data_IF_717638656772
#
_entry.id   IF_717638656772
#
_cell.length_a   1.000
_cell.length_b   1.000
_cell.length_c   1.000
_cell.angle_alpha   90.00
_cell.angle_beta   90.00
_cell.angle_gamma   90.00
#
_symmetry.space_group_name_H-M   'P 1'
#
loop_
_entity.id
_entity.type
_entity.pdbx_description
1 polymer ?
#
# COMPACT_ATOMS: atom_id res chain seq x y z
N UNK A 1 -35.31 13.37 34.02
CA UNK A 1 -34.21 13.98 33.06
C UNK A 1 -34.60 13.59 31.52
N UNK A 2 -35.21 13.59 30.29
CA UNK A 2 -35.25 13.24 28.88
C UNK A 2 -34.13 13.34 28.45
N UNK A 3 -33.53 12.20 27.86
CA UNK A 3 -32.35 12.35 26.58
C UNK A 3 -32.83 12.46 25.48
N UNK A 4 -32.98 13.48 24.60
CA UNK A 4 -33.30 14.41 23.26
C UNK A 4 -32.90 13.09 22.56
N UNK A 5 -34.06 12.72 21.72
CA UNK A 5 -34.31 11.83 20.78
C UNK A 5 -32.94 11.65 19.85
N UNK A 6 -32.61 12.97 19.40
CA UNK A 6 -31.18 13.26 18.55
C UNK A 6 -29.90 12.27 19.08
N UNK A 7 -29.72 12.36 20.24
CA UNK A 7 -28.54 11.53 20.73
C UNK A 7 -28.88 10.48 21.09
N UNK A 8 -29.78 10.07 20.88
CA UNK A 8 -30.11 8.00 20.83
C UNK A 8 -30.31 7.51 18.92
N UNK A 9 -30.16 8.94 18.07
CA UNK A 9 -30.13 8.91 16.99
C UNK A 9 -28.79 8.45 16.34
N UNK A 10 -27.71 9.46 17.16
CA UNK A 10 -25.85 9.72 16.63
C UNK A 10 -25.72 8.01 17.61
N UNK A 11 -26.04 8.03 18.60
CA UNK A 11 -25.22 6.63 18.84
C UNK A 11 -25.97 5.22 18.08
N UNK A 12 -27.17 5.30 17.82
CA UNK A 12 -27.48 3.90 16.89
C UNK A 12 -26.57 4.52 15.64
N UNK A 13 -26.24 5.54 14.86
CA UNK A 13 -25.45 5.86 13.52
C UNK A 13 -24.20 5.27 14.31
N UNK A 14 -23.90 5.66 15.04
CA UNK A 14 -22.34 4.93 15.68
C UNK A 14 -22.23 3.45 15.66
N UNK A 15 -23.58 3.33 16.38
CA UNK A 15 -23.21 1.89 16.62
C UNK A 15 -23.18 0.63 15.49
N UNK A 16 -24.12 1.44 14.43
CA UNK A 16 -24.69 0.68 13.21
C UNK A 16 -22.87 0.98 11.94
N UNK A 17 -22.81 2.17 12.40
CA UNK A 17 -21.19 2.27 11.80
C UNK A 17 -20.22 1.43 11.87
N UNK A 18 -20.04 0.99 13.06
CA UNK A 18 -18.48 0.22 13.78
C UNK A 18 -18.93 -1.66 13.20
N UNK A 19 -20.11 -2.15 12.88
CA UNK A 19 -20.33 -3.08 12.47
C UNK A 19 -19.90 -3.77 10.88
N UNK A 20 -19.80 -2.34 10.19
CA UNK A 20 -19.12 -2.53 8.69
C UNK A 20 -17.29 -2.72 9.28
N UNK A 21 -17.21 -2.31 10.24
CA UNK A 21 -15.30 -1.91 10.37
C UNK A 21 -14.61 -3.83 10.19
N UNK A 22 -15.10 -4.46 11.19
CA UNK A 22 -14.22 -6.10 11.41
C UNK A 22 -14.77 -6.61 10.20
N UNK A 23 -15.45 -6.58 9.12
CA UNK A 23 -15.37 -7.35 7.41
C UNK A 23 -14.20 -7.10 7.23
N UNK A 24 -14.16 -5.60 6.88
CA UNK A 24 -12.49 -5.01 6.21
C UNK A 24 -11.16 -5.74 7.17
N UNK A 25 -11.00 -5.63 8.42
CA UNK A 25 -10.42 -5.87 9.16
C UNK A 25 -10.16 -7.29 9.07
N UNK A 26 -10.80 -8.31 8.37
CA UNK A 26 -10.45 -9.97 7.90
C UNK A 26 -9.72 -10.17 6.66
N UNK A 27 -10.58 -9.05 5.81
CA UNK A 27 -10.57 -9.40 4.22
C UNK A 27 -8.97 -8.86 4.06
N UNK A 28 -8.52 -8.02 4.74
CA UNK A 28 -6.97 -7.13 4.20
C UNK A 28 -5.80 -7.86 5.15
N UNK A 29 -6.32 -8.44 6.51
CA UNK A 29 -5.31 -9.07 7.24
C UNK A 29 -5.09 -10.58 7.17
N UNK A 30 -6.43 -11.26 6.20
CA UNK A 30 -6.07 -12.40 5.48
C UNK A 30 -5.11 -12.71 4.60
N UNK A 31 -5.25 -11.48 3.29
CA UNK A 31 -4.77 -11.32 2.34
C UNK A 31 -3.13 -11.00 2.84
N UNK A 32 -2.84 -10.59 3.33
CA UNK A 32 -1.35 -9.71 3.82
C UNK A 32 -1.15 -11.22 4.86
N UNK A 33 -1.77 -12.03 5.88
CA UNK A 33 -1.35 -12.94 6.46
C UNK A 33 -0.96 -14.16 5.45
N UNK A 34 -2.04 -14.56 4.30
CA UNK A 34 -1.87 -15.56 3.54
C UNK A 34 -0.70 -15.42 2.74
N UNK A 35 0.08 -14.33 2.52
CA UNK A 35 1.20 -14.34 1.57
C UNK A 35 2.84 -14.22 2.72
N UNK A 36 2.53 -14.30 3.95
CA UNK A 36 3.49 -14.19 5.17
C UNK A 36 4.02 -16.33 5.22
N UNK A 37 2.66 -16.89 5.47
CA UNK A 37 2.71 -18.05 5.84
C UNK A 37 3.30 -19.31 4.76
N UNK A 38 3.42 -18.88 3.54
CA UNK A 38 4.56 -19.69 2.32
C UNK A 38 5.55 -19.61 2.29
N UNK A 39 6.13 -18.96 3.19
CA UNK A 39 7.83 -18.11 3.54
C UNK A 39 8.56 -18.73 4.46
N UNK A 40 8.25 -19.98 5.48
CA UNK A 40 8.47 -21.21 6.23
C UNK A 40 8.01 -22.30 6.63
N UNK A 41 8.80 -23.34 5.32
CA UNK A 41 8.81 -24.58 5.38
C UNK A 41 9.95 -25.14 4.37
N UNK A 42 11.00 -25.07 4.37
CA UNK A 42 11.86 -26.21 3.38
C UNK A 42 12.32 -27.35 4.21
N UNK A 43 12.01 -28.30 3.03
CA UNK A 43 13.07 -29.57 3.45
C UNK A 43 13.17 -29.91 1.71
N UNK A 44 13.60 -30.08 1.07
CA UNK A 44 14.40 -31.35 0.40
C UNK A 44 14.00 -32.56 -0.31
N UNK A 45 13.98 -32.84 -1.43
CA UNK A 45 14.60 -33.92 -1.76
C UNK A 45 14.80 -34.19 -3.14
N UNK A 46 16.20 -34.63 -3.72
CA UNK A 46 16.39 -34.71 -5.24
C UNK A 46 15.70 -35.93 -5.70
N UNK A 47 15.33 -36.06 -7.24
CA UNK A 47 15.82 -36.41 -8.21
C UNK A 47 15.04 -36.74 -9.98
N UNK A 48 16.36 -36.90 -10.63
CA UNK A 48 16.22 -36.86 -11.89
C UNK A 48 14.78 -36.81 -12.93
N UNK A 49 15.67 -36.49 -14.16
CA UNK A 49 14.68 -35.79 -15.51
C UNK A 49 14.10 -36.96 -15.92
N UNK A 50 13.15 -37.10 -16.50
CA UNK A 50 12.75 -37.31 -17.37
C UNK A 50 12.26 -36.92 -19.00
N UNK A 51 12.44 -36.55 -19.72
CA UNK A 51 12.52 -35.59 -21.07
C UNK A 51 10.94 -35.93 -21.65
N UNK A 52 10.25 -34.72 -21.43
CA UNK A 52 8.74 -35.01 -21.74
C UNK A 52 8.94 -33.71 -22.73
N UNK A 53 9.10 -34.55 -23.86
CA UNK A 53 9.12 -33.22 -25.57
C UNK A 53 8.18 -32.48 -25.40
N UNK A 54 8.76 -31.43 -26.92
CA UNK A 54 8.88 -30.01 -27.49
C UNK A 54 6.91 -29.90 -27.84
N UNK A 55 6.48 -30.94 -27.30
CA UNK A 55 4.90 -31.10 -27.51
C UNK A 55 4.06 -30.67 -25.97
N UNK A 56 4.74 -30.55 -25.07
CA UNK A 56 4.57 -30.19 -23.87
C UNK A 56 4.90 -28.87 -23.52
N UNK A 57 6.33 -28.60 -24.14
CA UNK A 57 7.06 -27.00 -24.11
C UNK A 57 5.74 -26.25 -25.48
N UNK A 58 5.31 -26.44 -26.45
CA UNK A 58 4.79 -25.75 -27.25
C UNK A 58 3.02 -25.60 -26.88
N UNK A 59 2.71 -26.59 -26.02
CA UNK A 59 1.12 -26.88 -25.66
C UNK A 59 1.35 -25.70 -24.00
N UNK A 60 2.46 -25.25 -23.45
CA UNK A 60 2.46 -24.96 -22.53
C UNK A 60 2.93 -23.53 -22.73
N UNK A 61 3.52 -23.20 -23.74
CA UNK A 61 3.86 -22.16 -24.36
C UNK A 61 3.13 -21.28 -25.03
N UNK A 62 1.36 -22.41 -25.42
CA UNK A 62 0.75 -21.60 -26.21
C UNK A 62 -0.81 -21.62 -24.89
N UNK A 63 -0.54 -22.28 -23.99
CA UNK A 63 -1.77 -21.63 -22.90
C UNK A 63 -1.07 -20.77 -21.97
N UNK A 64 0.42 -20.74 -21.69
CA UNK A 64 1.34 -19.46 -21.39
C UNK A 64 1.23 -17.99 -21.93
N UNK A 65 1.45 -18.19 -23.23
CA UNK A 65 1.03 -17.30 -24.44
C UNK A 65 -0.46 -16.21 -24.37
N UNK A 66 -1.40 -17.05 -23.45
CA UNK A 66 -2.68 -16.17 -23.57
C UNK A 66 -3.01 -15.66 -22.36
N UNK A 67 -1.93 -14.91 -21.27
CA UNK A 67 -2.00 -14.16 -20.41
C UNK A 67 -1.92 -12.86 -20.70
N UNK A 68 -2.27 -12.07 -21.74
CA UNK A 68 -2.20 -10.72 -22.18
C UNK A 68 -2.30 -10.06 -21.07
N UNK A 69 -1.80 -8.76 -21.24
CA UNK A 69 -2.01 -7.33 -19.76
C UNK A 69 -3.40 -6.92 -19.82
N UNK A 70 -4.98 -7.37 -21.00
CA UNK A 70 -5.89 -7.09 -20.71
C UNK A 70 -6.59 -8.38 -19.81
N UNK A 71 -6.26 -9.68 -20.07
CA UNK A 71 -6.47 -10.18 -19.33
C UNK A 71 -6.40 -10.21 -17.82
N UNK A 72 -5.09 -9.74 -17.68
CA UNK A 72 -4.98 -9.38 -15.99
C UNK A 72 -5.77 -8.30 -15.98
N UNK A 73 -6.15 -7.26 -16.82
CA UNK A 73 -7.11 -6.26 -16.04
C UNK A 73 -8.56 -6.86 -15.96
N UNK A 74 -8.98 -7.74 -16.87
CA UNK A 74 -10.47 -8.72 -16.54
C UNK A 74 -10.58 -9.53 -15.04
N UNK A 75 -9.44 -9.84 -15.22
CA UNK A 75 -9.33 -10.49 -13.65
C UNK A 75 -9.77 -9.90 -12.69
N UNK A 76 -8.90 -8.66 -12.84
CA UNK A 76 -8.66 -7.31 -11.34
C UNK A 76 -10.40 -7.05 -11.20
N UNK A 77 -10.54 -6.62 -12.68
CA UNK A 77 -12.27 -5.96 -12.72
C UNK A 77 -12.91 -7.41 -12.49
N UNK A 78 -12.68 -8.46 -12.64
CA UNK A 78 -13.52 -9.74 -11.91
C UNK A 78 -13.62 -10.22 -10.80
N UNK A 79 -12.51 -9.48 -9.75
CA UNK A 79 -12.26 -9.89 -8.34
C UNK A 79 -11.93 -10.80 -8.19
N UNK A 80 -11.11 -11.40 -9.23
CA UNK A 80 -10.60 -13.06 -9.08
C UNK A 80 -9.57 -13.66 -7.90
N UNK A 81 -9.06 -14.21 -7.05
CA UNK A 81 -8.39 -14.36 -6.33
C UNK A 81 -7.33 -15.07 -6.89
N UNK A 82 -6.35 -14.64 -6.33
CA UNK A 82 -4.59 -14.96 -6.52
C UNK A 82 -4.79 -16.50 -6.82
N UNK A 83 -5.08 -17.68 -6.20
CA UNK A 83 -5.49 -18.90 -6.66
C UNK A 83 -5.91 -19.48 -7.56
N UNK A 84 -6.74 -18.70 -7.92
CA UNK A 84 -7.69 -18.71 -9.41
C UNK A 84 -6.46 -18.25 -10.41
N UNK A 85 -6.10 -17.05 -10.16
CA UNK A 85 -5.16 -16.59 -11.06
C UNK A 85 -3.99 -17.44 -11.47
N UNK A 86 -3.34 -17.79 -10.13
CA UNK A 86 -2.43 -18.90 -10.69
C UNK A 86 -2.91 -20.33 -11.45
N UNK A 87 -3.90 -20.69 -11.19
CA UNK A 87 -4.06 -21.94 -11.73
C UNK A 87 -4.33 -21.22 -13.53
N UNK A 88 -5.30 -20.33 -13.52
CA UNK A 88 -5.14 -19.87 -14.76
C UNK A 88 -3.61 -19.66 -15.97
N UNK A 89 -2.38 -19.59 -14.90
CA UNK A 89 -1.10 -19.36 -15.38
C UNK A 89 -0.28 -20.31 -15.30
N UNK A 90 -1.01 -21.57 -14.97
CA UNK A 90 -0.28 -22.70 -14.50
C UNK A 90 0.77 -22.60 -13.97
N UNK A 91 0.98 -21.74 -12.78
CA UNK A 91 1.71 -21.56 -11.77
C UNK A 91 1.51 -22.25 -10.42
N UNK A 92 0.09 -22.87 -10.04
CA UNK A 92 -0.46 -23.35 -8.85
C UNK A 92 0.74 -24.76 -8.69
N UNK A 93 0.99 -25.69 -9.05
CA UNK A 93 1.87 -26.55 -8.81
C UNK A 93 2.93 -26.52 -9.07
N UNK A 94 3.41 -25.28 -8.92
CA UNK A 94 5.16 -25.20 -8.78
C UNK A 94 5.43 -24.81 -7.66
N UNK A 95 6.85 -25.41 -7.26
CA UNK A 95 7.77 -24.70 -6.03
C UNK A 95 8.03 -22.92 -6.37
N UNK A 96 7.45 -22.45 -5.14
CA UNK A 96 8.34 -20.90 -5.23
C UNK A 96 9.57 -20.35 -6.27
N UNK A 97 10.79 -21.34 -6.20
CA UNK A 97 11.59 -21.08 -7.20
C UNK A 97 11.38 -21.54 -8.37
N UNK A 98 10.45 -22.70 -8.85
CA UNK A 98 9.88 -22.43 -10.45
C UNK A 98 9.11 -21.77 -10.34
N UNK A 99 8.20 -21.11 -9.50
CA UNK A 99 7.21 -20.33 -10.08
C UNK A 99 7.75 -18.69 -10.87
N UNK A 100 8.80 -18.46 -9.73
CA UNK A 100 9.29 -16.91 -10.52
C UNK A 100 10.06 -17.03 -11.56
N UNK A 101 10.64 -18.62 -12.02
CA UNK A 101 11.56 -18.43 -12.92
C UNK A 101 10.53 -18.26 -13.97
N UNK A 102 9.37 -19.04 -14.26
CA UNK A 102 8.49 -19.01 -14.89
C UNK A 102 8.03 -17.38 -15.94
N UNK A 103 7.70 -17.94 -16.93
CA UNK A 103 7.97 -16.42 -18.18
C UNK A 103 6.14 -16.05 -18.09
N UNK A 104 5.27 -16.89 -17.15
CA UNK A 104 4.03 -15.94 -16.58
C UNK A 104 3.95 -15.40 -15.23
N UNK A 105 4.94 -15.37 -14.83
CA UNK A 105 5.14 -14.69 -13.38
C UNK A 105 5.17 -13.32 -13.32
N UNK A 106 5.71 -12.96 -14.35
CA UNK A 106 5.11 -11.26 -14.63
C UNK A 106 3.88 -10.76 -14.57
N UNK A 107 2.85 -11.65 -15.23
CA UNK A 107 1.62 -11.54 -15.32
C UNK A 107 1.12 -11.53 -14.02
N UNK A 108 1.42 -12.73 -13.24
CA UNK A 108 0.90 -12.53 -11.70
C UNK A 108 1.09 -11.67 -10.88
N UNK A 109 2.32 -11.10 -10.95
CA UNK A 109 2.59 -9.70 -10.12
C UNK A 109 2.26 -8.31 -10.88
N UNK A 110 1.85 -8.26 -12.11
CA UNK A 110 1.21 -7.25 -12.80
C UNK A 110 -0.51 -7.12 -12.18
N UNK A 111 -0.69 -8.94 -11.61
CA UNK A 111 -2.12 -8.60 -11.22
C UNK A 111 -2.18 -8.42 -10.16
N UNK A 112 -1.26 -8.76 -8.97
CA UNK A 112 -1.33 -8.56 -7.72
C UNK A 112 -1.00 -6.75 -7.64
N UNK A 113 0.17 -6.44 -8.54
CA UNK A 113 -0.16 -4.79 -8.59
C UNK A 113 -1.21 -4.21 -8.79
N UNK A 114 -1.91 -4.33 -9.39
CA UNK A 114 -3.47 -4.01 -10.00
C UNK A 114 -4.54 -3.63 -8.61
N UNK A 115 -4.59 -5.42 -8.21
CA UNK A 115 -5.10 -5.63 -7.39
C UNK A 115 -5.28 -5.13 -5.86
N UNK A 116 -4.19 -4.93 -5.76
CA UNK A 116 -3.53 -4.01 -4.16
C UNK A 116 -4.08 -2.36 -5.02
N UNK A 117 -3.63 -1.96 -6.24
CA UNK A 117 -4.15 -0.90 -6.68
C UNK A 117 -5.14 -0.42 -6.60
N UNK A 118 -6.42 -1.13 -7.11
CA UNK A 118 -7.90 -1.00 -6.67
C UNK A 118 -8.30 -0.79 -5.47
N UNK A 119 -7.65 -2.01 -4.42
CA UNK A 119 -8.00 -1.80 -3.23
C UNK A 119 -7.88 -0.76 -2.78
N UNK A 120 -6.49 0.08 -2.72
CA UNK A 120 -5.61 1.36 -2.13
C UNK A 120 -6.96 2.71 -2.95
N UNK A 121 -6.92 2.69 -4.09
CA UNK A 121 -8.08 3.35 -4.93
C UNK A 121 -9.93 3.07 -3.72
N UNK A 122 -10.09 2.39 -3.76
CA UNK A 122 -11.25 1.75 -2.76
C UNK A 122 -11.05 2.65 -1.01
N UNK A 123 -9.75 2.92 -0.84
CA UNK A 123 -9.40 3.41 0.62
C UNK A 123 -9.43 5.04 0.17
N UNK A 124 -8.30 5.59 -1.04
CA UNK A 124 -8.64 6.84 -1.48
C UNK A 124 -9.88 7.65 -1.69
N UNK A 125 -11.18 6.60 -1.87
CA UNK A 125 -12.71 6.95 -2.23
C UNK A 125 -13.44 6.90 -0.92
N UNK A 126 -13.02 6.19 0.29
CA UNK A 126 -13.54 6.23 1.28
C UNK A 126 -12.77 7.10 2.21
N UNK A 127 -11.91 7.44 1.71
CA UNK A 127 -11.13 8.85 2.82
C UNK A 127 -10.71 8.27 4.35
N UNK A 128 -10.07 7.09 3.97
CA UNK A 128 -9.47 6.59 4.73
C UNK A 128 -8.31 6.87 5.32
N UNK A 129 -7.82 7.45 6.57
CA UNK A 129 -7.08 8.23 7.26
C UNK A 129 -5.53 7.42 6.83
N UNK A 130 -4.46 8.19 6.31
CA UNK A 130 -3.06 7.96 6.27
C UNK A 130 -2.72 7.09 7.90
N UNK A 131 -2.97 7.34 8.91
CA UNK A 131 -2.95 6.72 9.95
C UNK A 131 -3.41 5.75 10.18
N UNK A 132 -4.53 5.51 10.02
CA UNK A 132 -5.24 3.95 9.53
C UNK A 132 -4.50 2.93 8.74
N UNK A 133 -4.34 2.98 7.91
CA UNK A 133 -3.51 2.70 6.90
C UNK A 133 -2.35 2.56 7.48
N UNK A 134 -1.36 2.89 7.92
CA UNK A 134 -0.09 2.73 8.66
C UNK A 134 -0.32 1.87 10.22
N UNK A 135 -1.66 1.69 10.70
CA UNK A 135 -1.86 1.39 11.95
C UNK A 135 -1.90 0.21 11.60
N UNK A 136 -2.97 -0.47 10.48
CA UNK A 136 -3.44 -1.85 10.25
C UNK A 136 -2.51 -2.59 9.07
N UNK A 137 -1.32 -1.75 8.73
CA UNK A 137 -0.42 -2.79 8.23
C UNK A 137 0.97 -3.02 9.38
N UNK A 138 0.67 -2.77 10.90
CA UNK A 138 1.14 -3.06 11.22
C UNK A 138 2.64 -2.27 12.12
N UNK A 139 2.65 -1.06 11.08
CA UNK A 139 3.71 -0.04 11.49
C UNK A 139 3.82 0.42 12.34
N UNK A 140 3.53 -0.23 13.37
CA UNK A 140 2.74 0.46 14.91
C UNK A 140 3.92 0.31 15.79
N UNK A 141 5.06 0.98 15.38
CA UNK A 141 6.26 1.28 16.89
C UNK A 141 6.34 2.86 17.00
N UNK A 142 6.07 3.15 18.35
CA UNK A 142 5.94 4.57 19.18
C UNK A 142 7.23 4.95 18.54
N UNK A 143 8.20 4.40 18.22
CA UNK A 143 9.59 4.41 18.15
C UNK A 143 10.25 3.60 17.07
N UNK A 144 11.14 4.20 15.75
CA UNK A 144 12.31 3.43 15.89
C UNK A 144 13.32 3.72 15.75
N UNK A 145 14.31 2.59 16.10
CA UNK A 145 15.69 3.26 15.86
C UNK A 145 16.25 3.55 14.20
N UNK A 146 17.22 3.97 14.01
CA UNK A 146 17.60 4.22 12.67
C UNK A 146 17.69 3.06 11.62
N UNK A 147 18.19 2.02 12.08
CA UNK A 147 18.54 0.86 11.36
C UNK A 147 17.00 -0.19 11.63
N UNK A 148 16.12 0.16 12.47
CA UNK A 148 14.87 -0.53 12.54
C UNK A 148 13.69 -0.03 11.73
N UNK A 149 13.99 1.47 11.48
CA UNK A 149 13.58 2.07 10.14
C UNK A 149 13.99 1.81 8.69
N UNK A 150 14.95 1.50 8.52
CA UNK A 150 16.01 1.35 7.30
C UNK A 150 15.50 -0.38 6.86
N UNK A 151 15.22 -1.09 7.70
CA UNK A 151 14.58 -2.76 7.69
C UNK A 151 13.28 -2.16 7.47
N UNK A 152 11.97 -1.43 8.07
CA UNK A 152 10.88 -1.22 7.67
C UNK A 152 10.59 -1.03 6.69
N UNK A 153 11.75 -0.10 6.19
CA UNK A 153 11.63 1.04 4.29
C UNK A 153 11.80 -0.59 3.58
N UNK A 154 12.15 -1.26 3.78
CA UNK A 154 12.56 -2.70 2.97
C UNK A 154 11.32 -3.70 2.67
N UNK A 155 10.32 -3.70 3.88
CA UNK A 155 8.67 -4.08 4.06
C UNK A 155 8.20 -4.32 2.77
N UNK A 156 6.87 -5.48 2.23
CA UNK A 156 6.21 -4.95 1.63
C UNK A 156 4.97 -4.05 2.41
N UNK A 157 4.54 -4.16 3.34
CA UNK A 157 3.91 -3.06 4.21
C UNK A 157 4.86 -1.80 3.99
N UNK A 158 5.76 -1.50 4.28
CA UNK A 158 5.81 -0.25 3.51
C UNK A 158 5.46 -0.02 2.52
N UNK A 159 6.07 -0.51 1.82
CA UNK A 159 5.75 -0.69 0.37
C UNK A 159 4.57 -0.40 -0.14
N UNK A 160 3.91 -0.66 0.46
CA UNK A 160 2.10 -0.44 0.29
C UNK A 160 1.46 0.55 0.91
N UNK A 161 2.26 0.94 1.91
CA UNK A 161 1.65 2.21 2.56
C UNK A 161 2.07 3.46 1.57
N UNK A 162 3.51 3.41 1.30
CA UNK A 162 3.86 4.68 0.25
C UNK A 162 2.70 4.96 -0.76
N UNK A 163 2.67 3.87 -1.52
CA UNK A 163 1.59 3.55 -2.52
C UNK A 163 0.41 4.42 -2.04
N UNK A 164 -0.02 4.13 -1.02
CA UNK A 164 -1.06 4.65 -0.62
C UNK A 164 -1.39 5.98 -0.01
N UNK A 165 0.37 6.13 0.80
CA UNK A 165 0.52 7.87 0.92
C UNK A 165 0.51 8.58 -0.43
N UNK A 166 0.54 8.23 -1.29
CA UNK A 166 0.78 8.77 -2.23
C UNK A 166 -0.02 9.27 -3.25
N UNK A 167 -0.90 8.41 -3.28
CA UNK A 167 -2.51 8.30 -4.02
C UNK A 167 -3.28 9.76 -3.41
N UNK A 168 -3.66 8.87 -1.94
CA UNK A 168 -4.22 9.63 -1.05
C UNK A 168 -3.75 11.19 -1.07
N UNK A 169 -2.56 11.75 -1.17
CA UNK A 169 -1.92 13.17 -1.23
C UNK A 169 -1.97 13.85 -2.42
N UNK A 170 -1.99 12.60 -3.90
CA UNK A 170 -2.41 12.91 -5.22
C UNK A 170 -3.58 13.62 -5.06
N UNK A 171 -4.70 12.68 -4.41
CA UNK A 171 -6.39 13.16 -4.26
C UNK A 171 -6.79 14.41 -3.86
N UNK A 172 -5.99 14.34 -2.69
CA UNK A 172 -5.94 15.70 -1.45
C UNK A 172 -5.46 17.03 -2.60
N UNK A 173 -4.06 16.80 -3.05
CA UNK A 173 -3.61 17.97 -3.86
C UNK A 173 -4.49 18.16 -5.17
N UNK A 174 -5.09 17.37 -5.78
CA UNK A 174 -5.69 18.03 -6.66
C UNK A 174 -7.35 17.90 -6.73
N UNK A 175 -7.64 18.29 -5.26
CA UNK A 175 -9.32 18.41 -4.43
C UNK A 175 -9.83 17.25 -5.05
N UNK A 176 -9.19 16.02 -5.71
CA UNK A 176 -10.69 15.37 -5.43
C UNK A 176 -11.31 14.71 -4.49
N UNK A 177 -10.44 14.73 -3.13
CA UNK A 177 -11.37 14.49 -1.97
C UNK A 177 -10.85 15.43 -0.72
N UNK A 178 -11.54 16.19 0.01
CA UNK A 178 -10.88 17.03 1.17
C UNK A 178 -10.05 16.16 2.12
N UNK A 179 -8.96 16.63 2.49
CA UNK A 179 -8.19 15.77 3.67
C UNK A 179 -8.89 15.93 4.91
N UNK A 180 -8.63 14.30 5.23
CA UNK A 180 -9.15 14.22 6.46
C UNK A 180 -8.39 14.58 7.31
N UNK A 181 -8.73 15.34 8.14
CA UNK A 181 -7.40 15.40 9.73
C UNK A 181 -7.88 14.82 10.74
N UNK A 182 -8.39 13.68 10.63
CA UNK A 182 -8.69 12.76 11.79
C UNK A 182 -7.24 11.92 11.97
N UNK A 183 -6.81 12.71 12.95
CA UNK A 183 -5.48 12.55 13.73
C UNK A 183 -5.28 12.59 15.79
N UNK A 184 -5.16 11.62 16.43
CA UNK A 184 -5.28 12.35 17.48
C UNK A 184 -4.24 14.18 17.48
N UNK A 185 -4.62 14.78 18.31
CA UNK A 185 -4.91 16.11 18.95
C UNK A 185 -3.63 16.39 19.09
N UNK A 186 -2.56 15.49 19.44
CA UNK A 186 -1.24 15.06 19.40
C UNK A 186 -0.52 13.80 18.95
N UNK A 187 -0.07 14.07 17.88
CA UNK A 187 0.96 13.17 17.10
C UNK A 187 0.37 12.02 16.74
N UNK A 188 0.39 11.77 15.08
CA UNK A 188 0.85 10.85 14.69
C UNK A 188 1.86 9.92 14.96
N UNK A 189 2.28 9.00 14.40
CA UNK A 189 3.25 8.11 14.44
C UNK A 189 4.43 8.64 13.79
N UNK A 190 5.69 9.22 14.28
CA UNK A 190 6.75 10.26 13.75
C UNK A 190 7.25 9.34 12.54
N UNK A 191 7.44 8.29 12.21
CA UNK A 191 8.11 7.39 11.17
C UNK A 191 7.36 7.94 9.91
N UNK A 192 5.68 7.95 10.41
CA UNK A 192 4.73 7.83 9.51
C UNK A 192 4.88 9.04 8.59
N UNK A 193 5.03 10.29 9.58
CA UNK A 193 4.82 11.46 9.02
C UNK A 193 6.63 11.88 8.26
N UNK A 194 7.38 11.55 8.74
CA UNK A 194 8.62 11.43 8.07
C UNK A 194 8.43 10.97 6.60
N UNK A 195 8.04 9.93 6.77
CA UNK A 195 7.25 9.18 5.63
C UNK A 195 6.38 10.30 4.48
N UNK A 196 5.22 10.82 4.69
CA UNK A 196 4.98 11.83 4.06
C UNK A 196 5.70 12.73 3.96
N UNK A 197 6.44 13.57 4.84
CA UNK A 197 7.82 14.52 4.41
C UNK A 197 8.25 14.31 3.20
N UNK A 198 8.96 12.64 3.25
CA UNK A 198 9.49 12.23 2.01
C UNK A 198 8.75 12.28 0.76
N UNK A 199 7.95 11.69 0.84
CA UNK A 199 6.86 11.92 -0.21
C UNK A 199 6.67 13.37 -0.96
N UNK A 200 6.21 14.09 0.03
CA UNK A 200 5.96 15.34 -0.86
C UNK A 200 6.86 16.41 -0.66
N UNK A 201 8.32 15.90 -0.64
CA UNK A 201 9.45 16.71 -1.35
C UNK A 201 9.77 15.71 -2.95
N UNK A 202 9.56 14.43 -2.67
CA UNK A 202 9.80 13.43 -4.13
C UNK A 202 8.37 14.62 -5.54
N UNK A 203 7.41 14.41 -4.15
CA UNK A 203 6.29 14.82 -5.42
C UNK A 203 6.88 16.33 -5.84
N UNK A 204 7.81 16.89 -5.25
CA UNK A 204 7.68 18.56 -5.33
C UNK A 204 7.16 19.72 -5.21
N UNK A 205 5.52 18.79 -3.91
CA UNK A 205 4.53 20.06 -3.78
C UNK A 205 5.29 21.58 -2.88
N UNK A 206 4.22 21.85 -2.93
CA UNK A 206 4.42 23.84 -2.36
C UNK A 206 4.06 23.71 -0.88
N UNK A 207 5.44 24.78 -0.48
CA UNK A 207 5.42 24.77 0.86
C UNK A 207 3.89 25.04 1.64
N UNK A 208 3.16 25.77 1.28
CA UNK A 208 2.22 26.15 1.85
C UNK A 208 0.98 25.06 1.98
N UNK A 209 0.96 24.11 0.95
CA UNK A 209 0.16 22.82 1.14
C UNK A 209 0.80 22.17 1.75
N UNK A 210 1.70 22.03 2.13
CA UNK A 210 2.55 20.97 3.50
C UNK A 210 2.26 21.37 4.69
N UNK A 211 2.64 22.86 4.80
CA UNK A 211 2.10 23.46 6.12
C UNK A 211 0.36 23.58 6.28
N UNK A 212 -0.13 23.59 5.61
CA UNK A 212 -1.67 23.11 5.44
C UNK A 212 -1.75 21.60 5.89
N UNK A 213 -1.27 20.70 5.71
CA UNK A 213 -1.47 19.13 5.97
C UNK A 213 -0.53 18.80 7.02
N UNK A 214 0.34 19.90 7.93
CA UNK A 214 0.51 19.38 8.82
C UNK A 214 -0.02 20.43 9.91
N UNK A 215 -1.41 20.79 9.30
CA UNK A 215 -2.34 21.19 10.77
C UNK A 215 -1.97 22.87 10.44
N UNK A 216 -1.03 23.76 9.80
CA UNK A 216 -1.27 24.80 10.28
C UNK A 216 -2.94 25.88 9.67
N UNK A 217 -3.28 26.21 10.60
CA UNK A 217 -4.34 27.00 10.13
C UNK A 217 -5.43 26.08 10.18
N UNK A 218 -5.51 24.78 10.67
CA UNK A 218 -6.44 23.35 11.31
C UNK A 218 -6.07 23.52 12.86
N UNK A 219 -5.15 23.46 13.31
CA UNK A 219 -4.76 23.04 14.59
C UNK A 219 -3.95 24.02 15.70
N UNK A 220 -4.33 24.10 16.35
CA UNK A 220 -3.89 25.41 17.23
C UNK A 220 -2.60 24.86 17.93
N UNK A 221 -2.53 23.38 17.82
CA UNK A 221 -1.26 22.98 18.17
C UNK A 221 -0.15 22.28 17.21
N UNK A 222 -0.40 22.99 15.99
CA UNK A 222 0.62 22.42 14.82
C UNK A 222 1.61 23.10 14.72
N UNK A 223 2.05 23.92 15.54
CA UNK A 223 3.56 23.88 15.70
C UNK A 223 4.36 22.39 16.26
N UNK A 224 3.68 21.19 16.88
CA UNK A 224 4.20 20.27 17.26
C UNK A 224 4.96 19.83 15.67
N UNK A 225 4.55 20.19 14.74
CA UNK A 225 4.49 19.56 13.61
C UNK A 225 5.94 20.42 12.78
N UNK A 226 6.32 21.47 13.50
CA UNK A 226 7.21 22.57 12.70
C UNK A 226 8.30 21.62 12.79
N UNK A 227 9.55 20.57 12.93
CA UNK A 227 10.48 19.81 13.04
C UNK A 227 10.39 19.09 11.49
N UNK A 228 9.02 18.54 11.36
CA UNK A 228 8.63 18.05 9.89
C UNK A 228 8.86 18.76 8.63
N UNK A 229 8.03 20.05 8.98
CA UNK A 229 8.27 21.12 7.80
C UNK A 229 9.67 21.82 7.75
N UNK A 230 10.20 21.25 8.71
CA UNK A 230 11.99 22.10 8.08
C UNK A 230 12.34 20.94 7.46
N UNK A 231 12.16 19.36 7.94
CA UNK A 231 12.53 18.46 6.66
C UNK A 231 12.54 18.35 5.36
N UNK A 232 11.21 18.63 5.56
CA UNK A 232 10.42 18.86 3.88
C UNK A 232 11.21 20.03 3.02
N UNK A 233 11.92 21.36 3.80
CA UNK A 233 12.36 21.95 3.15
C UNK A 233 14.11 21.24 3.19
N UNK A 234 14.50 20.91 3.42
CA UNK A 234 15.73 20.47 3.60
C UNK A 234 15.84 19.36 2.53
N UNK A 235 15.02 18.58 2.88
CA UNK A 235 15.07 17.28 1.25
C UNK A 235 14.85 18.04 0.01
N UNK A 236 13.43 19.27 -0.04
CA UNK A 236 13.45 19.66 -1.28
C UNK A 236 15.00 20.49 -1.62
N UNK A 237 15.56 20.93 -0.80
CA UNK A 237 17.12 21.90 -1.30
C UNK A 237 17.84 20.37 -1.69
N UNK A 238 18.00 19.82 -1.19
CA UNK A 238 19.06 18.57 -1.25
C UNK A 238 18.55 17.87 -2.92
N UNK A 239 17.60 17.47 -3.26
CA UNK A 239 16.57 17.46 -4.48
C UNK A 239 16.52 17.68 -5.90
N UNK A 240 16.47 19.28 -5.45
CA UNK A 240 17.10 20.91 -6.17
C UNK A 240 18.23 20.78 -7.06
N UNK A 241 19.24 20.79 -5.82
CA UNK A 241 20.98 20.23 -6.28
C UNK A 241 21.25 19.45 -6.74
N UNK A 242 20.91 18.13 -6.30
CA UNK A 242 20.53 16.72 -7.21
C UNK A 242 20.22 17.09 -8.76
N UNK A 243 18.94 17.51 -9.24
CA UNK A 243 18.70 17.66 -10.59
C UNK A 243 19.88 18.55 -11.19
N UNK A 244 19.91 19.92 -10.48
CA UNK A 244 20.82 20.78 -10.97
C UNK A 244 21.82 20.34 -11.60
N UNK A 245 23.02 19.33 -10.48
CA UNK A 245 24.11 18.47 -10.86
C UNK A 245 23.84 17.32 -12.25
N UNK A 246 23.03 16.74 -12.52
CA UNK A 246 22.43 15.73 -13.57
C UNK A 246 22.31 16.58 -15.21
N UNK A 247 21.82 18.12 -14.96
CA UNK A 247 21.54 19.05 -16.10
C UNK A 247 23.37 19.14 -16.59
N UNK A 248 24.42 19.22 -15.99
CA UNK A 248 25.83 19.80 -16.37
C UNK A 248 26.39 18.71 -16.54
N UNK A 249 26.35 17.42 -16.56
CA UNK A 249 26.79 15.97 -16.86
C UNK A 249 25.93 15.84 -18.52
#
# INVERSE_FOLDING_TARGET
MRVPAILLLVVIIFLHCCDALPIFRREAVDRVRMLRVEETKGSTDEEKGIGISSLTKKLFESKAKTATSEKVDQWVKAKKSRSTVLKKLGLKKLSMEAERNHPNYKYLKEFEYKDEGRTLDKFVSLRVPTSFVWEELYLRRTSFTSAQFKEMKRSDDYRMFKRYAEKYDNAVYTNKIKPSFVGPPTGGYPAEWATKVELWAEAGRPGWYVKKMLGHGVNPYWKVNLPYYNEFLARKFVLALAKNKKKKQ
#
